data_IF_147062747827
#
_entry.id   IF_147062747827
#
_cell.length_a   1.000
_cell.length_b   1.000
_cell.length_c   1.000
_cell.angle_alpha   90.00
_cell.angle_beta   90.00
_cell.angle_gamma   90.00
#
_symmetry.space_group_name_H-M   'P 1'
#
loop_
_entity.id
_entity.type
_entity.pdbx_description
1 polymer ?
#
# COMPACT_ATOMS: atom_id res chain seq x y z
N UNK A 1 14.57 13.83 -45.57
CA UNK A 1 13.98 15.33 -45.77
C UNK A 1 12.68 15.10 -45.92
N UNK A 2 11.96 15.09 -45.22
CA UNK A 2 10.69 15.35 -45.66
C UNK A 2 9.81 15.75 -44.54
N UNK A 3 9.25 17.25 -44.51
CA UNK A 3 8.20 17.70 -43.78
C UNK A 3 7.14 17.93 -43.82
N UNK A 4 6.56 17.88 -43.38
CA UNK A 4 4.71 18.21 -43.23
C UNK A 4 4.33 18.52 -42.16
N UNK A 5 4.07 19.86 -42.03
CA UNK A 5 3.60 20.80 -40.95
C UNK A 5 1.88 20.68 -41.64
N UNK A 6 0.84 20.13 -40.40
CA UNK A 6 -0.54 20.61 -41.13
C UNK A 6 -0.61 21.04 -39.64
N UNK A 7 -1.29 22.87 -39.93
CA UNK A 7 -2.41 23.77 -39.50
C UNK A 7 -3.35 22.60 -39.30
N UNK A 8 -4.16 22.80 -38.14
CA UNK A 8 -5.30 22.59 -37.45
C UNK A 8 -5.93 24.00 -37.91
N UNK A 9 -6.87 24.36 -38.81
CA UNK A 9 -7.67 25.34 -38.40
C UNK A 9 -8.78 25.57 -37.17
N UNK A 10 -9.22 26.68 -36.58
CA UNK A 10 -10.29 26.68 -35.51
C UNK A 10 -11.48 26.64 -36.41
N UNK A 11 -12.22 25.95 -36.16
CA UNK A 11 -13.40 26.14 -35.96
C UNK A 11 -14.18 25.96 -34.80
N UNK A 12 -15.18 26.50 -34.12
CA UNK A 12 -15.78 26.74 -33.16
C UNK A 12 -17.66 26.59 -33.64
N UNK A 13 -18.21 25.86 -33.15
CA UNK A 13 -19.64 25.23 -33.00
C UNK A 13 -20.16 25.32 -31.58
N UNK A 14 -20.50 26.44 -31.95
CA UNK A 14 -21.48 26.59 -30.42
C UNK A 14 -23.00 26.01 -31.08
N UNK A 15 -23.72 25.23 -30.20
CA UNK A 15 -25.38 24.75 -30.56
C UNK A 15 -25.62 24.25 -29.26
N UNK A 16 -26.54 25.12 -28.44
CA UNK A 16 -27.74 24.46 -27.49
C UNK A 16 -28.36 24.26 -28.43
N UNK A 17 -29.74 23.73 -27.86
CA UNK A 17 -30.08 22.74 -26.31
C UNK A 17 -31.06 21.34 -26.65
N UNK A 18 -31.10 20.73 -25.44
CA UNK A 18 -32.50 20.19 -24.96
C UNK A 18 -32.55 18.77 -24.76
N UNK A 19 -32.53 17.85 -23.99
CA UNK A 19 -33.43 16.87 -23.21
C UNK A 19 -33.41 15.79 -24.28
N UNK A 20 -33.72 14.71 -23.41
CA UNK A 20 -34.14 13.33 -22.94
C UNK A 20 -33.58 11.95 -23.52
N UNK A 21 -33.57 11.48 -21.81
CA UNK A 21 -33.15 9.67 -21.81
C UNK A 21 -31.49 9.45 -21.55
N UNK A 22 -30.99 9.32 -20.34
CA UNK A 22 -29.65 8.87 -19.67
C UNK A 22 -29.89 7.48 -20.26
N UNK A 23 -29.48 7.12 -21.53
CA UNK A 23 -28.97 6.10 -21.91
C UNK A 23 -27.45 5.46 -20.90
N UNK A 24 -27.62 4.83 -20.00
CA UNK A 24 -26.84 4.06 -19.57
C UNK A 24 -25.69 2.95 -20.24
N UNK A 25 -24.54 3.69 -20.53
CA UNK A 25 -23.18 3.52 -20.71
C UNK A 25 -22.51 3.94 -20.13
N UNK A 26 -22.22 4.74 -18.91
CA UNK A 26 -21.08 4.45 -18.06
C UNK A 26 -20.51 3.48 -18.00
N UNK A 27 -19.67 3.61 -18.89
CA UNK A 27 -18.28 1.87 -18.57
C UNK A 27 -17.57 2.91 -17.42
N UNK A 28 -17.74 2.63 -15.85
CA UNK A 28 -17.37 2.93 -14.96
C UNK A 28 -16.22 1.98 -14.87
N UNK A 29 -15.13 2.92 -15.35
CA UNK A 29 -13.79 3.26 -14.41
C UNK A 29 -13.86 3.67 -13.20
N UNK A 30 -14.03 2.57 -12.55
CA UNK A 30 -13.67 2.51 -11.23
C UNK A 30 -12.38 3.34 -11.14
N UNK A 31 -12.52 4.37 -10.14
CA UNK A 31 -11.27 5.42 -10.18
C UNK A 31 -10.28 4.14 -9.13
N UNK A 32 -9.46 3.60 -9.03
CA UNK A 32 -8.39 2.60 -8.19
C UNK A 32 -8.33 3.45 -7.35
N UNK A 33 -8.83 2.61 -6.06
CA UNK A 33 -8.93 2.68 -4.91
C UNK A 33 -7.59 3.76 -4.43
N UNK A 34 -7.84 4.76 -3.76
CA UNK A 34 -6.55 5.69 -3.81
C UNK A 34 -6.22 5.08 -2.56
N UNK A 35 -4.84 4.08 -2.12
CA UNK A 35 -4.26 3.76 -1.02
C UNK A 35 -4.50 5.10 0.01
N UNK A 36 -5.75 5.06 1.08
CA UNK A 36 -5.60 6.31 2.17
C UNK A 36 -4.27 6.25 2.38
N UNK A 37 -3.37 7.71 2.08
CA UNK A 37 -1.74 7.22 2.37
C UNK A 37 -1.94 7.90 4.13
N UNK A 38 -1.34 6.80 4.50
CA UNK A 38 -0.71 6.98 5.34
C UNK A 38 0.06 7.96 5.87
N UNK A 39 -0.12 8.77 6.64
CA UNK A 39 0.81 9.86 7.03
C UNK A 39 2.41 9.74 6.61
N UNK A 40 3.20 10.42 5.68
CA UNK A 40 3.97 9.86 5.08
C UNK A 40 5.46 10.34 5.99
N UNK A 41 6.02 9.31 7.12
CA UNK A 41 6.98 9.42 7.79
C UNK A 41 7.86 9.66 7.12
N UNK A 42 8.53 10.82 6.50
CA UNK A 42 9.80 10.85 5.63
C UNK A 42 10.96 10.85 6.07
N UNK A 43 11.53 10.97 7.78
CA UNK A 43 12.29 10.58 8.02
C UNK A 43 11.67 10.11 9.41
N UNK A 44 12.48 8.57 9.68
CA UNK A 44 11.92 7.82 11.15
C UNK A 44 13.00 8.31 12.08
N UNK A 45 12.40 8.37 13.01
CA UNK A 45 14.23 8.25 14.35
C UNK A 45 14.18 7.17 14.76
N UNK A 46 15.65 6.65 15.50
CA UNK A 46 16.54 5.63 15.52
C UNK A 46 15.22 4.51 16.64
N UNK A 47 14.71 5.34 17.50
CA UNK A 47 13.85 4.65 18.21
C UNK A 47 12.41 3.89 17.22
N UNK A 48 12.16 4.73 16.06
CA UNK A 48 10.99 4.23 15.35
C UNK A 48 11.67 2.68 14.32
N UNK A 49 12.73 3.21 14.30
CA UNK A 49 13.48 2.24 13.30
C UNK A 49 13.23 0.74 13.84
N UNK A 50 13.80 1.12 15.18
CA UNK A 50 14.32 -0.51 16.28
C UNK A 50 12.65 -0.84 16.38
N UNK A 51 12.07 -0.32 16.86
CA UNK A 51 11.03 -0.76 17.18
C UNK A 51 9.71 -1.57 15.81
N UNK A 52 10.29 -0.89 14.54
CA UNK A 52 9.33 -0.92 12.94
C UNK A 52 10.50 -2.53 13.20
N UNK A 53 11.55 -2.49 13.18
CA UNK A 53 12.83 -4.14 12.85
C UNK A 53 12.09 -5.04 13.45
N UNK A 54 12.07 -4.77 15.40
CA UNK A 54 11.42 -6.02 16.07
C UNK A 54 10.05 -6.09 15.21
N UNK A 55 8.68 -5.65 15.15
CA UNK A 55 7.30 -5.69 14.32
C UNK A 55 7.80 -6.42 13.72
N UNK A 56 8.51 -5.70 12.18
CA UNK A 56 8.40 -6.67 10.73
C UNK A 56 9.36 -8.36 11.20
N UNK A 57 10.09 -8.34 12.02
CA UNK A 57 10.51 -9.61 12.25
C UNK A 57 9.46 -10.48 12.91
N UNK A 58 8.39 -10.51 13.86
CA UNK A 58 7.18 -10.81 14.13
C UNK A 58 6.18 -10.70 12.87
N UNK A 59 5.87 -9.88 12.57
CA UNK A 59 4.74 -9.50 11.35
C UNK A 59 5.24 -11.14 9.96
N UNK A 60 6.74 -10.88 9.99
CA UNK A 60 7.26 -11.98 8.87
C UNK A 60 6.93 -13.37 9.20
N UNK A 61 7.06 -13.78 10.76
CA UNK A 61 6.40 -15.07 11.48
C UNK A 61 5.30 -14.88 11.20
N UNK A 62 4.19 -14.43 11.35
CA UNK A 62 2.79 -14.22 11.38
C UNK A 62 2.30 -15.06 9.93
N UNK A 63 3.04 -14.05 8.78
CA UNK A 63 3.23 -14.53 7.82
C UNK A 63 3.34 -15.74 7.28
N UNK A 64 4.58 -16.11 7.73
CA UNK A 64 5.54 -17.53 7.56
C UNK A 64 4.42 -18.47 7.76
N UNK A 65 3.66 -18.45 9.34
CA UNK A 65 2.62 -19.38 10.03
C UNK A 65 1.55 -19.31 9.11
N UNK A 66 0.85 -18.14 8.39
CA UNK A 66 -0.17 -18.03 7.83
C UNK A 66 -0.26 -18.34 6.25
N UNK A 67 0.95 -18.24 5.70
CA UNK A 67 0.91 -18.15 3.81
C UNK A 67 0.35 -20.00 4.02
N UNK A 68 1.16 -21.00 4.69
CA UNK A 68 0.46 -22.33 4.04
C UNK A 68 -1.46 -22.48 4.49
N UNK A 69 -1.73 -21.83 5.35
CA UNK A 69 -3.24 -21.59 5.83
C UNK A 69 -4.16 -20.99 4.82
N UNK A 70 -3.55 -20.04 4.21
CA UNK A 70 -4.40 -19.24 3.16
C UNK A 70 -4.20 -20.37 1.37
N UNK A 71 -2.78 -20.83 1.45
CA UNK A 71 -2.75 -21.99 0.52
C UNK A 71 -3.59 -23.26 0.47
N UNK A 72 -3.57 -23.75 1.80
CA UNK A 72 -4.41 -25.16 2.00
C UNK A 72 -6.03 -24.85 2.12
N UNK A 73 -6.99 -22.89 1.95
CA UNK A 73 -8.12 -23.00 1.81
C UNK A 73 -8.72 -23.36 0.29
N UNK A 74 -9.45 -24.06 0.23
CA UNK A 74 -10.35 -24.59 -0.94
C UNK A 74 -11.51 -23.20 -1.96
N UNK A 75 -11.92 -22.15 -0.83
CA UNK A 75 -12.76 -21.10 -1.30
C UNK A 75 -12.31 -19.60 -1.09
N UNK A 76 -12.31 -18.71 -1.71
CA UNK A 76 -12.09 -17.53 -1.55
C UNK A 76 -12.56 -17.01 -0.07
N UNK A 77 -13.39 -17.32 0.18
CA UNK A 77 -14.21 -16.76 1.27
C UNK A 77 -13.47 -17.86 2.74
N UNK A 78 -13.14 -18.86 2.48
CA UNK A 78 -12.07 -19.64 3.96
C UNK A 78 -10.94 -18.83 3.28
N UNK A 79 -10.04 -18.23 2.23
CA UNK A 79 -8.59 -17.23 2.67
C UNK A 79 -8.91 -16.23 2.80
N UNK A 80 -10.37 -15.69 2.97
CA UNK A 80 -10.35 -14.43 2.88
C UNK A 80 -10.62 -14.39 4.67
N UNK A 81 -11.59 -15.29 5.21
CA UNK A 81 -10.91 -15.30 6.50
C UNK A 81 -9.43 -15.47 7.53
N UNK A 82 -8.80 -16.48 6.71
CA UNK A 82 -7.55 -16.94 7.04
C UNK A 82 -6.44 -15.77 6.92
N UNK A 83 -6.94 -15.01 5.89
CA UNK A 83 -5.98 -13.19 5.94
C UNK A 83 -6.36 -12.80 6.65
N UNK A 84 -7.73 -12.37 6.93
CA UNK A 84 -8.37 -11.18 8.21
C UNK A 84 -7.88 -11.35 9.63
N UNK A 85 -7.82 -13.08 10.06
CA UNK A 85 -7.29 -13.35 10.96
C UNK A 85 -6.08 -12.97 11.36
N UNK A 86 -4.93 -13.22 10.28
CA UNK A 86 -3.45 -12.78 9.82
C UNK A 86 -3.33 -11.73 10.27
N UNK A 87 -4.25 -10.51 9.48
CA UNK A 87 -3.95 -8.92 9.62
C UNK A 87 -4.52 -8.81 10.84
N UNK A 88 -5.53 -8.99 11.64
CA UNK A 88 -5.63 -8.96 13.09
C UNK A 88 -4.34 -9.01 14.36
N UNK A 89 -4.06 -10.32 13.96
CA UNK A 89 -2.53 -10.67 14.74
C UNK A 89 -1.24 -10.23 14.46
N UNK A 90 -1.13 -9.58 13.04
CA UNK A 90 -0.30 -8.29 12.58
C UNK A 90 -0.63 -6.85 13.47
N UNK A 91 -1.52 -6.31 13.66
CA UNK A 91 -2.26 -5.36 14.28
C UNK A 91 -1.76 -5.40 15.50
N UNK A 92 -2.08 -6.29 16.19
CA UNK A 92 -1.79 -6.65 17.19
C UNK A 92 -0.20 -6.44 17.85
N UNK A 93 0.59 -7.42 16.80
CA UNK A 93 1.69 -7.25 16.84
C UNK A 93 2.58 -6.17 16.94
N UNK A 94 2.21 -5.10 15.98
CA UNK A 94 2.78 -4.05 15.78
C UNK A 94 2.42 -3.02 16.85
N UNK A 95 1.44 -2.83 17.36
CA UNK A 95 0.94 -2.03 18.66
C UNK A 95 1.47 -2.68 19.81
N UNK A 96 1.45 -3.83 20.16
CA UNK A 96 2.36 -4.50 21.17
C UNK A 96 4.37 -3.55 21.17
N UNK A 97 4.85 -3.28 20.18
CA UNK A 97 5.81 -2.91 19.88
C UNK A 97 6.00 -1.57 20.04
N UNK A 98 4.90 -0.95 20.59
CA UNK A 98 4.66 0.54 20.65
C UNK A 98 4.50 1.56 19.33
N UNK A 99 4.24 0.81 18.09
CA UNK A 99 3.69 1.27 16.59
C UNK A 99 1.86 1.23 16.64
N UNK A 100 1.22 2.40 16.21
CA UNK A 100 0.13 2.34 15.30
C UNK A 100 0.36 1.75 13.91
N UNK A 101 -0.34 1.23 13.43
CA UNK A 101 -0.47 0.59 11.77
C UNK A 101 -0.07 1.43 10.78
N UNK A 102 -0.24 2.60 11.53
CA UNK A 102 0.06 4.20 10.40
C UNK A 102 1.64 4.19 10.47
N UNK A 103 1.81 4.20 11.66
CA UNK A 103 3.42 4.63 11.86
C UNK A 103 3.77 3.29 11.07
N UNK A 104 3.55 1.92 11.42
CA UNK A 104 4.41 1.11 10.84
C UNK A 104 4.09 0.97 9.36
N UNK A 105 3.18 1.20 8.60
CA UNK A 105 3.49 1.67 7.29
C UNK A 105 4.04 2.48 6.61
N UNK A 106 3.70 3.75 7.62
CA UNK A 106 4.51 5.19 7.01
C UNK A 106 6.05 4.55 7.24
N UNK A 107 6.27 4.08 8.07
CA UNK A 107 8.08 3.52 8.68
C UNK A 107 8.31 2.61 6.95
N UNK A 108 7.46 1.74 6.61
CA UNK A 108 7.91 0.67 5.84
C UNK A 108 8.35 1.33 4.46
N UNK A 109 7.28 2.51 4.10
CA UNK A 109 7.68 3.49 2.93
C UNK A 109 8.57 4.11 3.04
N UNK A 110 9.04 4.33 4.10
CA UNK A 110 10.39 5.29 3.71
C UNK A 110 11.17 4.59 3.73
N UNK A 111 11.11 3.61 4.23
CA UNK A 111 12.64 2.36 4.53
C UNK A 111 12.50 1.86 3.00
N UNK A 112 11.69 1.27 2.49
CA UNK A 112 11.84 1.04 1.19
C UNK A 112 12.19 1.90 -0.22
N UNK A 113 12.05 3.07 0.34
CA UNK A 113 12.29 4.49 -0.43
C UNK A 113 13.66 4.82 -0.55
N UNK A 114 14.24 4.63 0.76
CA UNK A 114 15.61 5.05 0.80
C UNK A 114 16.72 3.79 1.45
N UNK A 115 17.37 3.64 0.87
CA UNK A 115 18.80 2.17 0.65
C UNK A 115 19.18 2.44 1.95
N UNK A 116 19.53 3.44 2.80
CA UNK A 116 20.32 4.11 3.43
C UNK A 116 19.52 3.22 4.96
N UNK A 117 18.20 4.11 5.06
CA UNK A 117 16.97 3.07 6.10
C UNK A 117 16.85 1.63 5.97
N UNK A 118 16.77 1.27 4.97
CA UNK A 118 16.77 -0.28 4.58
C UNK A 118 18.32 -0.68 5.57
N UNK A 119 19.46 0.03 5.22
CA UNK A 119 20.83 -0.37 5.72
C UNK A 119 20.57 -0.72 7.18
N UNK A 120 20.38 0.56 8.00
CA UNK A 120 19.86 0.85 9.14
C UNK A 120 19.00 -0.35 9.82
N UNK A 121 17.67 -0.28 9.51
CA UNK A 121 16.78 -1.11 10.34
C UNK A 121 17.91 -2.72 10.43
N UNK A 122 18.27 -3.15 8.80
CA UNK A 122 19.00 -4.37 8.91
C UNK A 122 20.05 -4.14 9.95
N UNK A 123 21.02 -3.59 10.68
CA UNK A 123 21.89 -3.99 11.46
C UNK A 123 21.20 -3.66 12.77
N UNK A 124 19.88 -2.99 12.62
CA UNK A 124 19.44 -3.02 14.05
C UNK A 124 18.70 -4.01 14.29
N UNK A 125 18.32 -5.01 13.29
CA UNK A 125 17.57 -6.77 13.43
C UNK A 125 18.17 -7.15 13.80
N UNK A 126 19.98 -7.25 13.61
CA UNK A 126 21.01 -8.09 13.60
C UNK A 126 21.86 -7.56 14.65
N UNK A 127 21.46 -6.69 15.30
CA UNK A 127 22.16 -6.02 16.41
C UNK A 127 21.53 -6.50 17.80
N UNK A 128 20.39 -6.77 17.99
CA UNK A 128 19.76 -6.94 19.05
C UNK A 128 20.39 -8.29 20.14
N UNK A 129 21.44 -7.76 21.28
CA UNK A 129 21.62 -8.74 21.87
C UNK A 129 20.29 -9.64 22.06
N UNK A 130 20.59 -11.09 22.49
CA UNK A 130 19.61 -11.72 22.96
C UNK A 130 19.46 -11.56 24.78
#
# INVERSE_FOLDING_TARGET
MQRSTYAFLSAAILTTALSGAPALAQNASQPPAQPQMAPAIQQPTDQQLQRFASASQKVSGVVDEYRPKVDAAKSDEAKQKVVQEADAKMVQLVRADGLTVEEFNGIGQAVQQNPQLKQKVMNMSQGAPK
#
